data_IF_678850552260
#
_entry.id   IF_678850552260
#
_cell.length_a   1.000
_cell.length_b   1.000
_cell.length_c   1.000
_cell.angle_alpha   90.00
_cell.angle_beta   90.00
_cell.angle_gamma   90.00
#
_symmetry.space_group_name_H-M   'P 1'
#
loop_
_entity.id
_entity.type
_entity.pdbx_description
1 polymer ?
#
# COMPACT_ATOMS: atom_id res chain seq x y z
N UNK A 1 -7.67 5.39 -16.52
CA UNK A 1 -7.56 4.20 -15.33
C UNK A 1 -8.63 5.11 -14.52
N UNK A 2 -8.77 4.60 -13.56
CA UNK A 2 -9.78 5.22 -12.59
C UNK A 2 -9.74 4.15 -11.54
N UNK A 3 -9.29 4.85 -10.19
CA UNK A 3 -9.48 4.51 -9.23
C UNK A 3 -10.57 4.10 -8.16
N UNK A 4 -10.39 3.44 -6.83
CA UNK A 4 -11.63 3.23 -6.08
C UNK A 4 -12.44 3.82 -5.82
N UNK A 5 -13.85 4.03 -5.20
CA UNK A 5 -14.49 5.08 -4.89
C UNK A 5 -14.65 4.16 -3.45
N UNK A 6 -13.61 3.59 -3.31
CA UNK A 6 -13.96 3.28 -1.46
C UNK A 6 -13.70 4.22 -0.43
N UNK A 7 -13.96 4.00 0.72
CA UNK A 7 -13.83 5.05 1.73
C UNK A 7 -13.41 4.16 2.86
N UNK A 8 -13.32 3.13 3.10
CA UNK A 8 -13.44 2.08 4.04
C UNK A 8 -12.88 0.43 3.81
N UNK A 9 -12.21 0.13 4.70
CA UNK A 9 -11.46 -1.56 4.26
C UNK A 9 -12.73 -2.04 3.58
N UNK A 10 -14.09 -1.90 4.13
CA UNK A 10 -15.09 -3.55 4.06
C UNK A 10 -15.31 -2.91 2.03
N UNK A 11 -15.48 -2.11 1.55
CA UNK A 11 -15.55 -1.82 0.50
C UNK A 11 -14.87 -2.30 -0.65
N UNK A 12 -13.71 -3.25 -0.66
CA UNK A 12 -12.68 -3.50 -1.32
C UNK A 12 -11.15 -4.34 -0.76
N UNK A 13 -10.62 -4.49 -1.42
CA UNK A 13 -9.25 -5.56 -1.54
C UNK A 13 -7.85 -4.60 -0.92
N UNK A 14 -7.29 -4.73 0.07
CA UNK A 14 -5.72 -4.28 0.19
C UNK A 14 -4.88 -5.01 -0.13
N UNK A 15 -4.11 -4.72 -0.86
CA UNK A 15 -2.78 -5.46 -1.34
C UNK A 15 -1.88 -5.74 -0.05
N UNK A 16 -1.23 -6.26 0.47
CA UNK A 16 -0.38 -6.59 1.89
C UNK A 16 1.23 -7.27 1.13
N UNK A 17 2.19 -6.97 0.93
CA UNK A 17 3.10 -7.67 0.37
C UNK A 17 4.08 -7.79 1.84
N UNK A 18 4.66 -9.25 1.50
CA UNK A 18 5.59 -9.18 1.77
C UNK A 18 7.11 -10.17 1.98
N UNK A 19 8.31 -10.12 2.19
CA UNK A 19 8.88 -10.37 1.65
C UNK A 19 10.62 -10.90 2.68
N UNK A 20 11.48 -11.39 2.33
CA UNK A 20 12.47 -11.77 3.56
C UNK A 20 12.79 -10.78 3.94
N UNK A 21 13.26 -9.68 3.37
CA UNK A 21 13.37 -7.60 3.77
C UNK A 21 12.26 -7.52 4.64
N UNK A 22 11.02 -8.16 4.75
CA UNK A 22 10.02 -7.19 5.70
C UNK A 22 10.08 -7.36 6.63
N UNK A 23 9.77 -6.70 8.16
CA UNK A 23 9.86 -6.97 9.38
C UNK A 23 8.44 -8.04 9.31
N UNK A 24 8.96 -8.91 10.58
CA UNK A 24 7.52 -9.99 10.58
C UNK A 24 6.34 -9.12 11.91
N UNK A 25 7.23 -8.52 12.07
CA UNK A 25 6.07 -8.06 13.64
C UNK A 25 5.40 -6.45 13.15
N UNK A 26 5.88 -5.59 11.94
CA UNK A 26 5.10 -4.81 11.08
C UNK A 26 4.07 -5.50 10.72
N UNK A 27 4.20 -6.48 9.90
CA UNK A 27 3.51 -7.22 8.63
C UNK A 27 2.46 -7.85 9.62
N UNK A 28 2.43 -8.41 10.73
CA UNK A 28 1.68 -8.99 11.18
C UNK A 28 0.58 -8.00 12.15
N UNK A 29 0.93 -7.10 12.44
CA UNK A 29 0.20 -5.66 13.14
C UNK A 29 -0.45 -5.54 11.89
N UNK A 30 -0.22 -4.56 10.18
CA UNK A 30 -1.00 -4.26 8.91
C UNK A 30 -1.91 -5.29 9.40
N UNK A 31 -1.50 -6.74 9.06
CA UNK A 31 -2.55 -7.80 8.31
C UNK A 31 -3.72 -7.91 10.03
N UNK A 32 -2.97 -7.09 11.19
CA UNK A 32 -4.39 -7.94 12.41
C UNK A 32 -5.28 -6.34 12.24
N UNK A 33 -4.61 -5.30 11.60
CA UNK A 33 -5.62 -4.01 11.74
C UNK A 33 -6.35 -4.36 11.07
N UNK A 34 -6.24 -4.93 9.51
CA UNK A 34 -6.89 -4.63 8.56
C UNK A 34 -8.09 -5.61 8.92
N UNK A 35 -7.99 -6.63 9.15
CA UNK A 35 -8.72 -7.68 9.56
C UNK A 35 -9.85 -7.74 10.40
N UNK A 36 -9.20 -6.97 11.42
CA UNK A 36 -10.46 -6.78 12.93
C UNK A 36 -11.27 -5.35 12.48
N UNK A 37 -11.03 -4.86 11.24
CA UNK A 37 -11.57 -3.42 10.62
C UNK A 37 -12.31 -4.60 9.53
N UNK A 38 -12.28 -5.36 9.51
CA UNK A 38 -13.87 -5.91 8.28
C UNK A 38 -12.89 -6.22 6.63
N UNK A 39 -11.64 -5.60 6.84
CA UNK A 39 -10.55 -6.06 5.57
C UNK A 39 -10.34 -7.03 4.74
N UNK A 40 -10.13 -6.98 3.50
CA UNK A 40 -9.74 -8.68 3.56
C UNK A 40 -8.42 -8.23 1.94
N UNK A 41 -7.40 -9.19 2.00
CA UNK A 41 -6.07 -8.91 1.73
C UNK A 41 -6.30 -9.62 0.37
N UNK A 42 -5.02 -9.00 -0.32
CA UNK A 42 -4.39 -10.32 -1.54
C UNK A 42 -2.81 -9.97 -1.10
N UNK A 43 -1.90 -11.15 -1.52
CA UNK A 43 -0.98 -10.61 -1.87
C UNK A 43 -0.53 -11.81 -3.42
N UNK A 44 0.09 -11.00 -4.39
CA UNK A 44 0.36 -11.31 -5.65
C UNK A 44 1.84 -11.19 -6.00
N UNK A 45 2.33 -11.12 -4.81
CA UNK A 45 3.68 -11.08 -5.34
C UNK A 45 4.79 -10.32 -6.47
N UNK A 46 3.88 -8.93 -6.07
CA UNK A 46 4.43 -8.51 -7.31
C UNK A 46 3.93 -6.72 -6.89
N UNK A 47 4.91 -5.94 -6.09
CA UNK A 47 5.16 -4.84 -6.05
C UNK A 47 4.04 -4.20 -6.94
N UNK A 48 5.09 -3.99 -7.81
CA UNK A 48 4.33 -3.26 -9.67
C UNK A 48 2.78 -3.68 -9.74
N UNK A 49 2.28 -4.36 -9.48
CA UNK A 49 1.37 -4.75 -9.84
C UNK A 49 0.14 -4.35 -8.98
N UNK A 50 0.53 -4.37 -7.61
CA UNK A 50 -0.44 -4.13 -6.49
C UNK A 50 -0.59 -2.59 -6.07
N UNK A 51 0.80 -1.86 -6.44
CA UNK A 51 0.65 -0.52 -6.60
C UNK A 51 -0.39 0.22 -7.83
N UNK A 52 0.13 -0.70 -9.34
CA UNK A 52 -0.70 -0.09 -10.42
C UNK A 52 -2.59 -0.63 -10.33
N UNK A 53 -3.01 -1.95 -9.49
CA UNK A 53 -3.85 -2.10 -9.19
C UNK A 53 -4.33 -1.29 -7.86
N UNK A 54 -3.78 -0.42 -7.15
CA UNK A 54 -4.61 0.50 -6.67
C UNK A 54 -4.89 1.98 -7.45
N UNK A 55 -3.95 2.14 -8.59
CA UNK A 55 -4.47 2.91 -9.17
C UNK A 55 -5.33 2.59 -10.64
N UNK A 56 -5.71 1.33 -10.81
CA UNK A 56 -6.36 1.30 -11.51
C UNK A 56 -8.05 0.62 -10.70
N UNK A 57 -7.87 0.91 -9.64
CA UNK A 57 -9.49 0.80 -8.97
C UNK A 57 -9.64 -0.81 -8.28
N UNK A 58 -8.80 -1.76 -8.57
CA UNK A 58 -8.64 -3.07 -8.07
C UNK A 58 -8.48 -3.28 -6.56
N UNK A 59 -7.51 -2.25 -6.19
CA UNK A 59 -6.96 -2.40 -4.49
C UNK A 59 -7.40 -0.94 -4.30
N UNK A 60 -7.85 -1.14 -3.01
CA UNK A 60 -8.11 0.22 -2.28
C UNK A 60 -6.88 0.89 -1.70
N UNK A 61 -5.82 -0.19 -1.69
CA UNK A 61 -4.74 0.98 -0.73
C UNK A 61 -3.99 -0.65 -1.13
N UNK A 62 -2.21 -0.56 -0.58
CA UNK A 62 -1.23 -1.64 -0.44
C UNK A 62 -0.44 -1.00 0.50
N UNK A 63 -0.27 -1.94 0.75
CA UNK A 63 1.55 -1.59 1.86
C UNK A 63 2.17 -2.95 2.07
N UNK A 64 3.55 -2.26 1.83
CA UNK A 64 4.75 -3.40 2.12
C UNK A 64 5.71 -2.42 2.85
N UNK A 65 6.39 -3.31 3.66
CA UNK A 65 7.43 -2.91 4.79
C UNK A 65 8.59 -2.37 4.20
N UNK A 66 9.06 -3.21 2.97
CA UNK A 66 10.13 -2.85 2.26
C UNK A 66 10.23 -2.99 1.27
N UNK A 67 10.37 -2.20 -0.12
CA UNK A 67 10.52 -1.97 -1.52
C UNK A 67 11.43 -1.66 -2.31
N UNK A 68 12.21 -2.69 -2.86
CA UNK A 68 13.31 -1.27 -4.47
C UNK A 68 12.47 -0.38 -4.55
N UNK A 69 13.16 0.65 -5.16
CA UNK A 69 12.73 1.64 -5.97
C UNK A 69 11.89 1.51 -7.28
N UNK A 70 13.38 0.61 -8.06
CA UNK A 70 12.80 -0.27 -9.17
C UNK A 70 11.32 -0.86 -9.67
N UNK A 71 10.95 -1.32 -8.44
CA UNK A 71 9.99 -2.27 -8.23
C UNK A 71 8.05 -1.00 -7.80
N UNK A 72 8.47 -0.01 -7.45
CA UNK A 72 7.37 0.25 -7.12
C UNK A 72 6.89 1.79 -7.64
N UNK A 73 7.86 2.71 -8.31
CA UNK A 73 7.96 4.41 -8.79
C UNK A 73 7.51 4.55 -9.86
N UNK A 74 7.22 2.94 -10.36
CA UNK A 74 6.03 3.64 -11.97
C UNK A 74 4.37 3.65 -10.98
N UNK A 75 4.30 2.73 -10.00
CA UNK A 75 2.75 2.41 -9.84
C UNK A 75 2.45 3.40 -8.61
N UNK A 76 3.42 3.83 -8.30
CA UNK A 76 3.62 5.33 -7.18
C UNK A 76 3.02 6.73 -8.15
N UNK A 77 3.80 6.75 -9.35
CA UNK A 77 3.10 7.37 -10.11
C UNK A 77 2.03 7.43 -10.66
N UNK A 78 1.31 6.34 -10.91
CA UNK A 78 0.11 5.97 -11.27
C UNK A 78 -0.88 6.39 -10.65
N UNK A 79 -0.81 5.48 -9.19
CA UNK A 79 -1.39 6.98 -8.46
C UNK A 79 -1.59 7.97 -8.22
N UNK A 80 -0.46 8.24 -8.12
CA UNK A 80 -1.02 9.91 -7.64
C UNK A 80 -1.36 10.43 -9.25
N UNK A 81 -1.52 10.04 -10.41
CA UNK A 81 -1.88 10.54 -11.68
C UNK A 81 -3.65 10.44 -11.43
N UNK A 82 -4.00 9.58 -10.99
CA UNK A 82 -5.22 8.93 -10.70
C UNK A 82 -6.50 9.73 -9.07
N UNK A 83 -5.36 10.37 -9.15
CA UNK A 83 -5.83 10.94 -7.67
C UNK A 83 -5.57 10.64 -6.00
N UNK A 84 -4.71 9.32 -5.96
CA UNK A 84 -4.38 8.80 -4.94
C UNK A 84 -3.56 9.11 -4.21
N UNK A 85 -3.44 8.60 -3.27
CA UNK A 85 -2.20 8.78 -2.41
C UNK A 85 -1.13 8.40 -1.85
N UNK A 86 0.09 8.77 -1.77
CA UNK A 86 1.20 7.27 -1.35
C UNK A 86 2.23 7.82 -0.53
N UNK A 87 2.69 7.57 0.22
CA UNK A 87 3.58 8.01 1.52
C UNK A 87 5.32 8.64 0.52
N UNK A 88 6.11 9.46 1.00
CA UNK A 88 6.90 10.03 0.64
C UNK A 88 7.93 8.68 0.60
N UNK A 89 7.93 7.94 -0.85
CA UNK A 89 9.10 6.96 -0.76
C UNK A 89 10.27 7.15 -0.82
N UNK A 90 10.75 8.30 -1.46
CA UNK A 90 12.16 8.96 -1.75
C UNK A 90 12.79 9.73 -0.56
N UNK A 91 12.05 9.58 0.74
CA UNK A 91 12.55 10.37 1.67
C UNK A 91 13.76 9.15 2.28
N UNK A 92 14.99 9.22 2.62
CA UNK A 92 15.98 8.92 3.40
C UNK A 92 16.50 7.69 3.02
N UNK A 93 17.23 8.65 1.40
CA UNK A 93 17.84 7.78 0.25
C UNK A 93 16.61 6.37 -0.29
N UNK A 94 15.60 7.11 -0.61
CA UNK A 94 14.20 5.61 -0.72
C UNK A 94 14.85 5.29 -2.26
N UNK A 95 15.38 6.28 -3.20
CA UNK A 95 15.61 5.24 -4.15
C UNK A 95 17.31 4.66 -4.26
N UNK A 96 17.97 4.44 -3.81
CA UNK A 96 19.13 3.85 -3.22
C UNK A 96 18.60 2.59 -2.18
N UNK A 97 17.73 2.64 -0.82
CA UNK A 97 17.85 1.61 -0.10
C UNK A 97 16.63 1.18 0.08
N UNK A 98 15.41 1.64 -0.51
CA UNK A 98 14.27 1.56 -0.72
C UNK A 98 13.33 2.04 0.85
N UNK A 99 12.05 1.70 0.78
CA UNK A 99 11.29 2.14 2.23
C UNK A 99 10.30 1.06 2.17
N UNK A 100 9.26 1.60 3.29
CA UNK A 100 8.01 1.36 3.20
C UNK A 100 7.48 1.74 2.04
N UNK A 101 6.34 1.08 1.28
CA UNK A 101 5.10 1.66 0.28
C UNK A 101 4.04 1.77 0.86
N UNK A 102 3.24 2.88 0.89
CA UNK A 102 2.10 2.63 1.56
C UNK A 102 0.95 3.61 0.46
N UNK A 103 0.10 2.63 -0.40
CA UNK A 103 -0.57 3.35 -1.58
C UNK A 103 -1.85 3.54 -0.83
N UNK A 104 -2.90 4.48 -1.09
CA UNK A 104 -4.49 4.43 -1.06
C UNK A 104 -4.95 5.16 -2.20
N UNK A 105 -6.33 4.86 -2.47
CA UNK A 105 -7.24 5.63 -3.43
C UNK A 105 -7.90 6.34 -2.57
N UNK A 106 -8.51 7.61 -3.77
CA UNK A 106 -8.61 8.72 -2.78
C UNK A 106 -9.11 8.96 -1.72
N UNK A 107 -10.58 8.30 -1.71
CA UNK A 107 -10.91 7.89 -0.10
C UNK A 107 -10.99 6.83 1.12
N UNK A 108 -9.48 6.42 0.62
CA UNK A 108 -8.69 5.76 1.58
C UNK A 108 -7.71 5.89 2.07
N UNK A 109 -7.20 7.13 1.97
CA UNK A 109 -6.00 7.93 2.56
C UNK A 109 -6.30 7.54 4.14
N UNK A 110 -6.88 8.02 4.97
CA UNK A 110 -7.08 8.34 6.26
C UNK A 110 -6.95 6.52 6.59
N UNK A 111 -7.41 5.61 6.04
CA UNK A 111 -7.54 4.35 6.61
C UNK A 111 -6.49 3.57 6.48
N UNK A 112 -5.59 3.76 5.66
CA UNK A 112 -4.26 3.51 5.25
C UNK A 112 -3.32 4.02 5.29
N UNK A 113 -3.49 5.28 6.24
CA UNK A 113 -2.34 5.75 6.74
C UNK A 113 -2.81 5.07 7.87
N UNK A 114 -3.67 5.02 8.81
CA UNK A 114 -3.91 4.48 10.15
C UNK A 114 -3.64 2.77 10.31
N UNK A 115 -3.61 1.99 9.04
CA UNK A 115 -3.40 1.12 9.07
C UNK A 115 -1.29 1.19 8.67
N UNK A 116 -0.79 2.13 8.41
CA UNK A 116 0.27 2.01 8.57
C UNK A 116 0.85 2.56 9.61
N UNK A 117 0.13 3.48 10.79
CA UNK A 117 0.75 3.88 12.13
C UNK A 117 0.44 2.52 12.72
N UNK A 118 -0.12 1.42 12.98
CA UNK A 118 -0.63 0.27 13.53
C UNK A 118 0.63 -0.48 13.02
N UNK A 119 1.29 -0.53 11.84
CA UNK A 119 2.02 -1.61 11.58
C UNK A 119 3.64 -1.07 12.38
N UNK A 120 3.67 0.41 13.00
CA UNK A 120 4.30 0.72 13.89
C UNK A 120 5.23 1.75 13.11
N UNK A 121 5.00 2.61 12.19
CA UNK A 121 5.53 3.68 11.19
C UNK A 121 4.83 5.02 11.60
#
# INVERSE_FOLDING_TARGET
MKPSKATYFDDGIVGLGYSPKSSIEATQKALGYLLINGGVYHDICSAALMTAYVAAGRYIGYYEFQINSWDCLAGIALVRETGGWTNDFLANEGLQTGNPVLAASPGTKEVMQNLFAAAGH
#
